data_IF_580294442379
#
_entry.id   IF_580294442379
#
_cell.length_a   1.000
_cell.length_b   1.000
_cell.length_c   1.000
_cell.angle_alpha   90.00
_cell.angle_beta   90.00
_cell.angle_gamma   90.00
#
_symmetry.space_group_name_H-M   'P 1'
#
loop_
_entity.id
_entity.type
_entity.pdbx_description
1 polymer ?
#
# COMPACT_ATOMS: atom_id res chain seq x y z
N UNK A 1 -21.75 13.83 -1.71
CA UNK A 1 -20.80 13.98 -0.82
C UNK A 1 -19.32 13.85 -0.98
N UNK A 2 -18.29 14.17 -1.02
CA UNK A 2 -17.15 13.77 -1.45
C UNK A 2 -16.04 12.86 -0.61
N UNK A 3 -15.78 12.05 -0.67
CA UNK A 3 -14.60 11.37 0.00
C UNK A 3 -13.26 11.27 -0.17
N UNK A 4 -12.51 11.13 0.45
CA UNK A 4 -11.33 11.38 0.16
C UNK A 4 -10.62 10.03 1.49
N UNK A 5 -9.47 9.81 0.60
CA UNK A 5 -9.12 8.01 1.05
C UNK A 5 -7.42 8.40 1.01
N UNK A 6 -6.79 8.20 2.05
CA UNK A 6 -5.38 8.38 1.46
C UNK A 6 -4.74 7.18 2.02
N UNK A 7 -4.15 6.40 1.48
CA UNK A 7 -3.48 5.37 1.93
C UNK A 7 -1.52 5.81 1.77
N UNK A 8 -1.51 5.21 3.06
CA UNK A 8 -0.15 5.55 3.06
C UNK A 8 1.10 3.87 3.17
N UNK A 9 2.03 3.86 2.43
CA UNK A 9 2.65 2.49 1.98
C UNK A 9 3.31 2.39 3.61
N UNK A 10 3.45 1.22 4.07
CA UNK A 10 4.39 0.95 5.57
C UNK A 10 6.00 1.49 5.25
N UNK A 11 6.61 1.84 6.22
CA UNK A 11 7.84 2.46 6.26
C UNK A 11 8.82 0.41 5.92
N UNK A 12 9.95 0.68 6.23
CA UNK A 12 10.78 -0.12 5.45
C UNK A 12 10.82 -1.14 6.74
N UNK A 13 11.26 -2.31 6.40
CA UNK A 13 11.63 -3.27 6.89
C UNK A 13 12.90 -4.12 6.79
N UNK A 14 13.26 -5.19 7.50
CA UNK A 14 14.40 -6.15 6.66
C UNK A 14 13.90 -7.40 5.04
N UNK A 15 12.52 -7.34 5.53
CA UNK A 15 12.16 -8.42 4.54
C UNK A 15 12.17 -7.61 2.94
N UNK A 16 11.61 -6.33 3.13
CA UNK A 16 11.46 -5.18 1.86
C UNK A 16 12.75 -4.88 0.99
N UNK A 17 13.48 -4.97 2.16
CA UNK A 17 15.08 -4.75 1.85
C UNK A 17 15.91 -6.03 0.97
N UNK A 18 15.36 -7.31 1.00
CA UNK A 18 16.03 -8.53 0.45
C UNK A 18 14.57 -8.84 -0.29
N UNK A 19 14.17 -8.03 -1.23
CA UNK A 19 12.55 -8.54 -1.68
C UNK A 19 12.25 -9.35 -1.43
N UNK A 20 11.88 -10.34 -0.74
CA UNK A 20 11.53 -10.77 0.16
C UNK A 20 9.71 -10.79 0.27
N UNK A 21 8.57 -11.61 0.05
CA UNK A 21 7.42 -11.81 0.26
C UNK A 21 7.36 -11.52 1.90
N UNK A 22 6.00 -10.84 2.23
CA UNK A 22 6.34 -10.23 3.42
C UNK A 22 6.16 -11.51 4.38
N UNK A 23 7.22 -11.72 5.59
CA UNK A 23 7.18 -13.11 6.59
C UNK A 23 6.33 -12.00 7.73
N UNK A 24 5.92 -11.08 8.19
CA UNK A 24 5.20 -10.68 9.53
C UNK A 24 6.71 -9.97 10.29
N UNK A 25 7.80 -9.60 9.31
CA UNK A 25 8.76 -9.20 10.27
C UNK A 25 8.18 -7.57 10.66
N UNK A 26 9.38 -7.34 11.92
CA UNK A 26 9.12 -5.73 12.23
C UNK A 26 9.60 -5.18 11.66
N UNK A 27 9.38 -3.51 11.31
CA UNK A 27 10.03 -2.59 11.08
C UNK A 27 11.80 -2.67 11.47
N UNK A 28 12.81 -2.33 10.62
CA UNK A 28 13.68 -1.84 11.21
C UNK A 28 13.94 -0.44 11.85
N UNK A 29 14.76 -0.38 12.68
CA UNK A 29 15.43 0.89 13.41
C UNK A 29 15.24 2.34 12.64
N UNK A 30 15.63 1.66 11.65
CA UNK A 30 15.51 3.51 10.38
C UNK A 30 14.20 3.73 10.03
N UNK A 31 13.85 2.41 9.26
CA UNK A 31 12.52 2.77 9.09
C UNK A 31 11.18 3.06 9.79
N UNK A 32 11.47 3.02 11.40
CA UNK A 32 10.51 3.54 12.37
C UNK A 32 10.90 4.80 13.03
N UNK A 33 12.25 5.17 12.88
CA UNK A 33 12.94 6.73 13.26
C UNK A 33 12.03 7.39 11.94
N UNK A 34 12.13 7.46 11.00
CA UNK A 34 11.44 7.30 9.28
C UNK A 34 10.23 8.24 9.32
N UNK A 35 9.50 6.74 9.97
CA UNK A 35 8.11 7.45 9.98
C UNK A 35 7.57 8.01 11.14
N UNK A 36 8.31 7.68 12.25
CA UNK A 36 8.22 9.31 13.13
C UNK A 36 8.50 10.54 13.14
N UNK A 37 9.23 10.72 11.83
CA UNK A 37 9.62 11.65 11.63
C UNK A 37 8.93 12.58 11.12
N UNK A 38 8.23 11.55 9.99
CA UNK A 38 6.80 12.06 9.26
C UNK A 38 5.27 12.39 9.99
N UNK A 39 5.34 12.18 11.08
CA UNK A 39 4.31 12.02 11.36
C UNK A 39 3.35 13.41 11.85
N UNK A 40 3.77 14.27 11.18
CA UNK A 40 3.62 15.50 11.03
C UNK A 40 2.85 16.24 10.05
N UNK A 41 3.02 15.41 8.83
CA UNK A 41 3.18 15.34 7.23
C UNK A 41 1.62 14.57 7.39
N UNK A 42 1.30 13.97 7.79
CA UNK A 42 -0.02 13.18 7.73
C UNK A 42 -1.39 13.81 8.29
N UNK A 43 -2.19 14.38 7.61
CA UNK A 43 -3.20 15.16 7.99
C UNK A 43 -4.05 14.65 8.82
N UNK A 44 -4.98 15.11 9.89
CA UNK A 44 -5.58 14.80 10.15
C UNK A 44 -6.94 14.44 9.41
N UNK A 45 -7.86 12.94 10.00
CA UNK A 45 -8.54 12.36 9.11
C UNK A 45 -10.14 11.82 9.99
N UNK A 46 -11.24 11.77 9.57
CA UNK A 46 -12.11 11.40 10.21
C UNK A 46 -12.39 9.69 11.28
N UNK A 47 -10.81 9.20 10.19
CA UNK A 47 -11.47 7.58 10.58
C UNK A 47 -9.75 7.30 10.02
N UNK A 48 -8.67 6.30 10.85
CA UNK A 48 -7.77 5.41 10.52
C UNK A 48 -7.93 4.32 10.71
N UNK A 49 -7.04 3.72 9.61
CA UNK A 49 -7.48 2.40 9.38
C UNK A 49 -5.96 1.84 9.57
N UNK A 50 -6.22 0.40 9.49
CA UNK A 50 -4.78 -0.22 9.16
C UNK A 50 -4.94 -1.92 9.26
N UNK A 51 -4.03 -1.90 7.89
CA UNK A 51 -4.17 -3.12 7.16
C UNK A 51 -3.17 -4.23 8.71
N UNK A 52 -4.25 -5.51 9.02
CA UNK A 52 -3.60 -6.85 10.04
C UNK A 52 -1.78 -6.72 9.99
N UNK A 53 -1.26 -6.45 8.61
CA UNK A 53 0.10 -6.83 8.56
C UNK A 53 1.13 -6.07 10.15
N UNK A 54 2.06 -6.39 10.66
CA UNK A 54 2.97 -6.50 12.01
C UNK A 54 3.35 -4.80 11.28
N UNK A 55 3.94 -4.65 9.91
CA UNK A 55 4.65 -3.69 9.73
C UNK A 55 3.93 -2.38 9.32
N UNK A 56 2.42 -2.52 9.20
CA UNK A 56 1.45 -1.31 8.76
C UNK A 56 0.76 -0.82 10.18
N UNK A 57 0.97 -1.91 11.47
CA UNK A 57 0.50 -1.09 12.25
C UNK A 57 1.80 -0.62 13.00
N UNK A 58 2.75 -1.41 13.04
CA UNK A 58 3.70 -0.33 13.39
C UNK A 58 4.46 1.19 13.04
N UNK A 59 3.92 1.26 11.88
CA UNK A 59 4.36 2.24 10.86
C UNK A 59 2.96 3.30 11.28
N UNK A 60 2.04 3.26 11.58
CA UNK A 60 0.82 3.51 12.03
C UNK A 60 0.52 4.46 13.54
N UNK A 61 1.53 3.09 13.75
CA UNK A 61 2.00 3.47 15.54
C UNK A 61 2.99 5.02 15.47
N UNK A 62 4.12 4.67 14.84
CA UNK A 62 5.18 5.83 14.46
C UNK A 62 5.17 6.92 13.87
N UNK A 63 3.90 6.89 12.90
CA UNK A 63 3.19 8.18 12.52
C UNK A 63 1.84 8.50 13.57
N UNK A 64 2.40 8.30 15.04
CA UNK A 64 1.60 8.76 16.06
C UNK A 64 -0.48 8.40 15.85
N UNK A 65 -0.39 7.47 14.63
CA UNK A 65 -2.10 7.20 14.44
C UNK A 65 -2.63 6.53 15.14
N UNK A 66 -3.74 6.99 15.93
CA UNK A 66 -5.02 5.41 16.44
C UNK A 66 -5.74 5.15 15.68
N UNK A 67 -5.23 3.65 15.08
CA UNK A 67 -6.09 3.39 13.99
C UNK A 67 -7.27 2.30 14.85
N UNK A 68 -7.91 1.17 13.82
CA UNK A 68 -8.74 0.43 13.89
C UNK A 68 -8.13 -0.37 12.66
N UNK A 69 -7.94 -1.96 13.21
CA UNK A 69 -7.80 -2.89 12.32
C UNK A 69 -8.98 -2.68 10.64
N UNK A 70 -8.61 -2.82 9.73
CA UNK A 70 -9.30 -2.93 8.33
C UNK A 70 -8.89 -4.57 7.62
N UNK A 71 -9.68 -5.68 8.05
CA UNK A 71 -9.50 -6.78 7.46
C UNK A 71 -9.66 -6.90 5.66
N UNK A 72 -10.23 -6.18 5.13
CA UNK A 72 -10.76 -5.55 3.94
C UNK A 72 -9.35 -4.97 3.33
N UNK A 73 -8.65 -4.78 3.78
CA UNK A 73 -7.28 -3.69 3.59
C UNK A 73 -5.61 -4.40 4.03
N UNK A 74 -6.20 -5.98 4.34
CA UNK A 74 -5.15 -6.81 4.30
C UNK A 74 -4.09 -6.99 2.82
N UNK A 75 -3.01 -7.18 3.09
CA UNK A 75 -2.22 -7.38 2.02
C UNK A 75 -2.22 -8.34 1.36
N UNK A 76 -1.52 -8.73 -0.29
CA UNK A 76 -1.55 -9.99 -0.86
C UNK A 76 -1.25 -11.34 0.18
N UNK A 77 -1.67 -12.72 0.27
CA UNK A 77 -1.80 -13.71 1.01
C UNK A 77 -0.53 -14.32 0.03
N UNK A 78 0.62 -14.69 0.09
CA UNK A 78 1.86 -15.32 -1.05
C UNK A 78 1.41 -16.96 -0.34
N UNK A 79 0.69 -17.02 0.61
CA UNK A 79 0.86 -18.45 0.35
C UNK A 79 2.15 -19.55 1.41
N UNK A 80 2.20 -20.22 0.20
CA UNK A 80 3.78 -20.98 0.61
C UNK A 80 4.72 -20.38 0.24
N UNK A 81 4.99 -19.07 -0.65
CA UNK A 81 5.90 -17.87 -0.94
C UNK A 81 5.96 -17.29 0.24
N UNK A 82 5.29 -16.93 1.57
CA UNK A 82 5.26 -16.08 1.93
C UNK A 82 6.89 -16.53 2.75
N UNK A 83 7.55 -15.64 3.25
CA UNK A 83 9.13 -15.08 3.08
C UNK A 83 10.30 -15.54 2.33
N UNK A 84 9.63 -16.06 0.86
CA UNK A 84 10.88 -16.25 0.16
C UNK A 84 11.21 -14.50 -0.52
N UNK A 85 12.16 -14.93 -1.09
CA UNK A 85 12.30 -13.82 -2.21
C UNK A 85 11.72 -13.96 -3.26
N UNK A 86 11.96 -13.09 -4.41
CA UNK A 86 11.56 -13.93 -5.71
C UNK A 86 12.19 -14.34 -6.34
N UNK A 87 13.76 -14.50 -6.04
CA UNK A 87 14.69 -15.48 -7.09
C UNK A 87 14.44 -16.79 -6.58
N UNK A 88 14.31 -16.80 -4.86
CA UNK A 88 13.92 -18.14 -4.30
C UNK A 88 12.72 -18.65 -5.07
N UNK A 89 11.24 -18.19 -5.19
CA UNK A 89 10.45 -18.22 -5.69
C UNK A 89 10.72 -18.96 -7.11
N UNK A 90 11.60 -18.27 -7.86
CA UNK A 90 11.81 -18.37 -9.35
C UNK A 90 12.46 -19.90 -9.53
N UNK A 91 13.58 -20.49 -8.56
CA UNK A 91 14.51 -21.64 -8.20
C UNK A 91 13.70 -22.16 -8.09
N UNK A 92 12.98 -22.30 -7.11
CA UNK A 92 11.79 -23.49 -6.45
C UNK A 92 10.61 -23.67 -7.72
N UNK A 93 10.44 -23.23 -8.18
CA UNK A 93 8.93 -23.11 -9.44
C UNK A 93 9.00 -21.90 -10.09
N UNK A 94 9.85 -22.28 -11.60
CA UNK A 94 9.63 -21.18 -12.27
C UNK A 94 8.89 -21.18 -13.45
N UNK A 95 7.75 -22.04 -13.58
CA UNK A 95 6.85 -22.22 -14.23
C UNK A 95 5.44 -21.63 -13.09
N UNK A 96 5.23 -21.78 -12.15
CA UNK A 96 4.46 -21.34 -11.16
C UNK A 96 4.11 -19.82 -11.10
N UNK A 97 5.66 -18.95 -10.64
CA UNK A 97 6.12 -17.71 -11.12
C UNK A 97 5.72 -16.58 -11.99
N UNK A 98 5.90 -17.56 -13.40
CA UNK A 98 5.89 -17.13 -14.81
C UNK A 98 4.51 -17.11 -14.74
N UNK A 99 3.96 -17.94 -14.39
CA UNK A 99 1.92 -18.00 -14.87
C UNK A 99 1.89 -16.86 -13.59
N UNK A 100 2.20 -16.47 -12.35
CA UNK A 100 1.56 -15.91 -11.21
C UNK A 100 1.92 -14.30 -11.79
N UNK A 101 2.91 -14.39 -12.50
CA UNK A 101 3.57 -12.51 -13.34
C UNK A 101 2.25 -12.16 -14.52
N UNK A 102 1.84 -13.39 -15.33
CA UNK A 102 0.88 -13.60 -16.47
C UNK A 102 -0.39 -13.21 -16.42
N UNK A 103 -0.85 -13.72 -15.13
CA UNK A 103 -2.05 -14.22 -15.27
C UNK A 103 -2.43 -13.32 -13.11
N UNK A 104 -3.07 -12.33 -13.53
CA UNK A 104 -3.50 -12.34 -12.45
C UNK A 104 -4.92 -12.79 -11.72
N UNK A 105 -5.73 -13.68 -12.09
CA UNK A 105 -6.19 -14.57 -11.69
C UNK A 105 -5.18 -16.14 -10.75
N UNK A 106 -4.29 -16.21 -11.67
CA UNK A 106 -3.14 -17.35 -11.31
C UNK A 106 -2.97 -17.08 -9.26
N UNK A 107 -2.92 -18.53 -8.40
CA UNK A 107 -2.79 -17.97 -7.40
C UNK A 107 -1.91 -19.38 -6.83
N UNK A 108 -0.93 -19.90 -8.00
CA UNK A 108 -0.07 -21.01 -7.67
C UNK A 108 0.83 -20.88 -6.46
N UNK A 109 0.85 -20.26 -5.68
CA UNK A 109 1.28 -20.41 -4.55
C UNK A 109 0.55 -20.60 -3.06
N UNK A 110 -1.16 -21.00 -3.91
CA UNK A 110 -2.10 -21.28 -2.88
C UNK A 110 -2.65 -20.38 -2.09
N UNK A 111 -2.41 -18.63 -1.93
CA UNK A 111 -2.98 -17.26 -1.57
C UNK A 111 -3.94 -17.35 -1.89
N UNK A 112 -3.74 -15.97 -1.81
CA UNK A 112 -4.68 -15.06 -2.53
C UNK A 112 -3.97 -14.30 -4.21
N UNK A 113 -5.11 -14.57 -5.19
CA UNK A 113 -4.57 -14.36 -6.81
C UNK A 113 -5.06 -12.63 -6.87
N UNK A 114 -4.18 -12.16 -7.59
CA UNK A 114 -4.20 -10.54 -7.56
C UNK A 114 -5.48 -9.93 -7.99
N UNK A 115 -6.30 -10.81 -8.72
CA UNK A 115 -8.10 -10.77 -9.26
C UNK A 115 -8.79 -10.41 -7.93
N UNK A 116 -8.17 -11.47 -6.66
CA UNK A 116 -9.45 -11.35 -5.44
C UNK A 116 -8.84 -10.14 -4.80
N UNK A 117 -7.66 -9.87 -4.59
CA UNK A 117 -6.99 -8.70 -3.75
C UNK A 117 -7.59 -7.53 -4.72
N UNK A 118 -7.68 -7.23 -6.04
CA UNK A 118 -8.43 -6.00 -6.62
C UNK A 118 -9.89 -5.94 -6.69
N UNK A 119 -10.99 -6.85 -6.66
CA UNK A 119 -12.55 -7.39 -5.74
C UNK A 119 -12.45 -6.95 -4.73
N UNK A 120 -11.68 -7.29 -3.64
CA UNK A 120 -11.83 -6.91 -1.94
C UNK A 120 -11.31 -5.43 -1.82
N UNK A 121 -10.13 -5.38 -2.43
CA UNK A 121 -10.20 -3.54 -1.89
C UNK A 121 -11.01 -2.65 -2.90
N UNK A 122 -11.64 -3.11 -4.08
CA UNK A 122 -12.58 -2.40 -4.69
C UNK A 122 -14.29 -2.12 -4.01
N UNK A 123 -14.27 -3.28 -3.28
CA UNK A 123 -15.39 -3.38 -2.33
C UNK A 123 -15.48 -2.35 -1.39
N UNK A 124 -14.06 -2.67 -0.70
CA UNK A 124 -13.93 -1.93 0.21
C UNK A 124 -14.00 -0.09 -0.24
N UNK A 125 -13.37 0.25 -1.10
CA UNK A 125 -13.30 1.51 -1.69
C UNK A 125 -14.84 2.03 -2.25
N UNK A 126 -15.96 1.07 -2.49
CA UNK A 126 -16.99 1.70 -3.07
C UNK A 126 -17.84 1.19 -1.56
N UNK A 127 -17.81 0.67 -0.48
CA UNK A 127 -18.30 1.20 0.86
C UNK A 127 -17.81 2.56 0.81
N UNK A 128 -16.06 2.49 1.06
CA UNK A 128 -15.80 3.68 2.05
C UNK A 128 -17.02 4.58 0.91
N UNK A 129 -17.12 4.86 -0.28
CA UNK A 129 -17.29 5.81 -1.30
C UNK A 129 -18.89 6.42 -0.52
N UNK A 130 -19.77 5.80 -0.24
CA UNK A 130 -20.80 5.75 0.93
C UNK A 130 -21.07 6.78 2.12
N UNK A 131 -19.69 6.95 2.95
CA UNK A 131 -19.39 8.09 3.69
C UNK A 131 -18.65 8.97 3.20
N UNK A 132 -18.83 10.09 4.06
CA UNK A 132 -18.30 11.50 3.64
C UNK A 132 -17.02 11.60 4.52
N UNK A 133 -15.93 12.07 4.05
CA UNK A 133 -15.04 12.69 4.91
C UNK A 133 -13.55 12.17 4.74
N UNK A 134 -12.93 12.27 5.29
CA UNK A 134 -11.11 11.84 4.79
C UNK A 134 -11.27 10.67 6.23
N UNK A 135 -10.40 9.73 4.87
CA UNK A 135 -10.28 8.40 5.58
C UNK A 135 -8.66 7.90 5.35
N UNK A 136 -7.84 7.58 6.53
CA UNK A 136 -6.23 7.95 6.10
C UNK A 136 -6.34 6.07 6.55
N UNK A 137 -5.47 5.01 6.08
CA UNK A 137 -4.87 3.90 5.95
C UNK A 137 -3.68 3.82 5.94
N UNK A 138 -2.79 2.62 6.68
CA UNK A 138 -1.37 2.73 6.60
C UNK A 138 -1.87 0.84 5.98
N UNK A 139 -1.41 0.46 4.71
CA UNK A 139 -1.41 -0.57 4.19
C UNK A 139 -0.40 -0.91 3.13
N UNK A 140 -0.07 -2.74 2.98
CA UNK A 140 0.48 -2.90 2.14
C UNK A 140 0.82 -2.29 0.90
N UNK A 141 1.35 -2.24 -0.03
CA UNK A 141 2.07 -1.21 -1.39
C UNK A 141 1.16 -2.18 -2.27
N UNK A 142 0.63 -3.52 -2.27
CA UNK A 142 -0.03 -4.26 -2.85
C UNK A 142 -1.44 -3.79 -2.95
N UNK A 143 -1.88 -3.24 -1.66
CA UNK A 143 -3.22 -2.39 -1.63
C UNK A 143 -3.61 -1.24 -2.08
N UNK A 144 -2.30 -0.87 -2.23
CA UNK A 144 -2.51 0.66 -3.21
C UNK A 144 -2.19 0.24 -4.62
N UNK A 145 -1.51 -0.45 -5.02
CA UNK A 145 -1.61 -0.86 -7.06
C UNK A 145 -3.05 -1.21 -6.64
N UNK A 146 -3.95 -2.23 -6.06
CA UNK A 146 -4.96 -2.81 -6.25
C UNK A 146 -5.92 -1.79 -6.29
N UNK A 147 -6.04 -0.33 -5.24
CA UNK A 147 -6.84 0.78 -5.49
C UNK A 147 -6.51 1.64 -6.34
N UNK A 148 -5.06 1.76 -7.33
CA UNK A 148 -4.93 2.03 -7.91
C UNK A 148 -5.54 1.48 -9.46
N UNK A 149 -5.63 0.45 -9.69
CA UNK A 149 -5.92 -0.13 -10.90
C UNK A 149 -7.81 -0.55 -10.99
N UNK A 150 -8.58 -0.15 -9.54
CA UNK A 150 -9.46 -0.13 -9.47
C UNK A 150 -9.85 1.61 -9.92
N UNK A 151 -9.24 2.07 -9.52
CA UNK A 151 -9.47 3.86 -9.29
C UNK A 151 -9.51 4.55 -11.01
N UNK A 152 -8.22 3.94 -11.54
CA UNK A 152 -8.11 4.11 -12.90
C UNK A 152 -9.03 3.32 -14.01
N UNK A 153 -9.69 1.99 -13.32
CA UNK A 153 -10.21 1.67 -14.50
C UNK A 153 -8.79 0.91 -15.67
N UNK A 154 -7.88 0.60 -14.92
CA UNK A 154 -6.92 -0.56 -16.02
C UNK A 154 -7.30 -1.92 -15.89
N UNK A 155 -6.40 -2.01 -16.71
CA UNK A 155 -6.69 -3.66 -16.84
C UNK A 155 -5.36 -4.46 -15.73
N UNK A 156 -5.89 -5.93 -14.87
CA UNK A 156 -5.59 -5.83 -13.48
C UNK A 156 -3.83 -6.51 -13.83
N UNK A 157 -3.34 -6.57 -15.38
CA UNK A 157 -2.18 -6.77 -15.59
C UNK A 157 -0.96 -5.53 -15.35
N UNK A 158 -1.94 -4.74 -15.17
CA UNK A 158 -1.14 -2.74 -15.08
C UNK A 158 -0.55 -3.36 -13.60
N UNK A 159 -1.06 -4.28 -12.70
CA UNK A 159 -0.97 -4.55 -10.84
C UNK A 159 0.62 -4.02 -11.12
N UNK A 160 1.41 -4.69 -11.73
CA UNK A 160 2.95 -4.63 -11.56
C UNK A 160 3.33 -3.93 -12.17
N UNK A 161 2.68 -2.89 -12.80
CA UNK A 161 3.64 -1.34 -13.55
C UNK A 161 3.76 -0.60 -12.71
N UNK A 162 2.73 -0.55 -11.17
CA UNK A 162 2.64 0.48 -10.75
C UNK A 162 3.88 0.24 -9.22
N UNK A 163 4.49 0.98 -9.02
CA UNK A 163 5.55 1.30 -8.11
C UNK A 163 4.96 2.13 -7.38
N UNK A 164 5.03 1.15 -5.61
CA UNK A 164 4.94 2.07 -4.37
C UNK A 164 5.92 1.97 -3.52
N UNK A 165 6.76 3.02 -3.00
CA UNK A 165 7.69 3.44 -2.41
C UNK A 165 7.73 3.43 -1.21
N UNK A 166 8.31 2.81 0.02
CA UNK A 166 8.17 3.09 1.52
C UNK A 166 7.44 4.39 1.77
N UNK A 167 6.91 4.53 2.69
CA UNK A 167 5.92 5.48 3.28
C UNK A 167 5.56 6.59 1.89
N UNK A 168 5.34 6.12 0.89
CA UNK A 168 4.60 6.61 0.27
C UNK A 168 2.77 7.08 0.59
N UNK A 169 2.38 8.27 0.53
CA UNK A 169 0.76 8.52 0.64
C UNK A 169 0.37 9.09 -0.53
N UNK A 170 -0.18 8.18 -0.88
CA UNK A 170 -1.58 8.01 -2.44
C UNK A 170 -2.80 8.28 -2.35
N UNK A 171 -3.05 9.85 -2.71
CA UNK A 171 -4.21 9.69 -1.92
C UNK A 171 -5.58 9.53 -3.43
N UNK A 172 -6.98 9.37 -3.00
CA UNK A 172 -7.99 9.06 -3.42
C UNK A 172 -9.46 10.07 -3.16
N UNK A 173 -9.38 10.66 -4.56
CA UNK A 173 -10.76 11.94 -3.85
C UNK A 173 -11.90 11.05 -4.89
N UNK A 174 -13.02 10.52 -3.99
CA UNK A 174 -14.78 10.06 -4.59
C UNK A 174 -15.66 10.95 -4.46
N UNK A 175 -16.36 10.81 -5.77
CA UNK A 175 -17.70 11.66 -5.79
C UNK A 175 -18.46 10.97 -6.17
N UNK A 176 -20.04 10.38 -6.13
CA UNK A 176 -20.88 9.99 -6.68
C UNK A 176 -20.42 8.29 -7.77
N UNK A 177 -19.38 7.93 -7.20
CA UNK A 177 -19.10 6.85 -7.76
C UNK A 177 -17.71 6.56 -8.41
N UNK A 178 -17.82 7.84 -8.96
CA UNK A 178 -16.31 8.17 -9.53
C UNK A 178 -14.87 8.75 -8.65
N UNK A 179 -13.47 8.27 -8.28
CA UNK A 179 -12.76 8.29 -8.34
C UNK A 179 -11.43 9.09 -9.03
N UNK A 180 -10.77 10.19 -8.34
CA UNK A 180 -9.52 10.62 -8.50
C UNK A 180 -8.11 10.44 -7.87
N UNK A 181 -7.42 9.72 -8.73
CA UNK A 181 -5.80 9.56 -8.49
C UNK A 181 -5.13 10.67 -7.87
N UNK A 182 -4.96 10.81 -6.94
CA UNK A 182 -3.32 12.20 -7.08
C UNK A 182 -2.17 10.83 -6.68
N UNK A 183 -1.03 10.91 -7.47
CA UNK A 183 0.43 10.75 -7.06
C UNK A 183 0.76 10.29 -5.71
N UNK A 184 1.16 9.41 -5.96
CA UNK A 184 2.02 9.09 -3.92
C UNK A 184 3.20 10.43 -4.13
N UNK A 185 3.28 10.72 -2.77
CA UNK A 185 3.81 11.64 -2.11
C UNK A 185 4.45 11.03 -0.86
N UNK A 186 5.82 11.21 -1.13
CA UNK A 186 6.82 10.67 -0.46
C UNK A 186 6.79 11.17 1.26
N UNK A 187 6.80 10.52 2.35
CA UNK A 187 6.94 11.09 3.24
C UNK A 187 7.72 11.04 3.95
N UNK A 188 8.26 12.21 5.09
CA UNK A 188 9.58 12.08 5.75
C UNK A 188 10.43 12.63 4.96
N UNK A 189 10.54 13.00 3.61
CA UNK A 189 11.61 13.88 3.23
C UNK A 189 12.26 14.74 3.72
N UNK A 190 13.66 15.13 3.89
CA UNK A 190 14.29 15.96 4.46
C UNK A 190 14.85 16.98 3.37
N UNK A 191 14.31 17.46 2.40
CA UNK A 191 14.83 17.76 1.22
C UNK A 191 13.81 19.21 0.74
N UNK A 192 13.48 19.76 1.96
CA UNK A 192 13.35 21.28 1.50
C UNK A 192 14.51 21.86 0.59
N UNK A 193 15.36 21.57 -0.13
CA UNK A 193 16.22 22.70 -0.41
C UNK A 193 15.37 23.86 -0.98
N UNK A 194 15.52 25.07 -0.38
CA UNK A 194 14.71 26.01 -0.89
C UNK A 194 15.13 26.16 -2.53
N UNK A 195 13.98 25.90 -3.37
CA UNK A 195 14.26 26.65 -4.82
C UNK A 195 15.07 28.04 -4.57
N UNK A 196 16.72 28.24 -4.54
CA UNK A 196 17.06 29.82 -5.02
C UNK A 196 16.04 30.31 -6.25
N UNK A 197 15.49 31.45 -5.70
CA UNK A 197 14.75 32.41 -7.10
C UNK A 197 15.83 32.95 -7.49
N UNK A 198 16.46 33.00 -9.10
CA UNK A 198 17.02 33.65 -9.82
C UNK A 198 16.89 34.82 -9.32
N UNK A 199 18.38 35.71 -8.68
CA UNK A 199 17.91 37.21 -8.62
C UNK A 199 17.74 37.89 -9.93
N UNK A 200 16.80 39.00 -10.12
CA UNK A 200 16.75 40.24 -11.01
C UNK A 200 18.23 40.38 -11.37
#
# INVERSE_FOLDING_TARGET
MTTRVTLISPAMNPAVREARFDDGCSLDAAGAARARSAADEVRPAAAALVSPAVRCRQTAAALGLHVRDEPALAGLDMGRWRGLTLDEAAAREPEALARWLADPAARPHGGESVHLLCARVGGWLDEAARTSGRLVAVVEPEVVRAATVRVLGAPEDAFWRIDVAPLTATAFTGRAGRWNLAPGTALGRTDRTPAERPGR
#
